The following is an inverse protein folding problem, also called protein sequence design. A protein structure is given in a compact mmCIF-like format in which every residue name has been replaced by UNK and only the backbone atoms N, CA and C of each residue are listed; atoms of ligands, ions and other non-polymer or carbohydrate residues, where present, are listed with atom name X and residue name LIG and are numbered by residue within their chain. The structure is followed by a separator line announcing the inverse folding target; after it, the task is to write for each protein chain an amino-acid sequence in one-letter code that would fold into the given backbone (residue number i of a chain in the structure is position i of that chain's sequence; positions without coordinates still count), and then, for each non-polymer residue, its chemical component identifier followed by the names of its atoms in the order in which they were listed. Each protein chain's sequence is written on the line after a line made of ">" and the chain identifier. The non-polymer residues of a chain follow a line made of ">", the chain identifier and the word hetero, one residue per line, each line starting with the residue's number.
data_IF_202388784502
#
_entry.id   IF_202388784502
#
_cell.length_a   1.000
_cell.length_b   1.000
_cell.length_c   1.000
_cell.angle_alpha   90.00
_cell.angle_beta   90.00
_cell.angle_gamma   90.00
#
_symmetry.space_group_name_H-M   'P 1'
#
loop_
_entity.id
_entity.type
_entity.pdbx_description
1 polymer ?
#
# COMPACT_ATOMS: atom_id res chain seq x y z
N UNK A 1 4.13 0.07 11.31
CA UNK A 1 3.80 0.76 10.47
C UNK A 1 2.63 0.49 9.44
N UNK A 2 3.05 -0.63 8.85
CA UNK A 2 2.67 -0.88 7.60
C UNK A 2 1.04 -1.19 7.94
N UNK A 3 0.44 -2.35 8.89
CA UNK A 3 -1.15 -2.51 9.56
C UNK A 3 -1.58 -0.97 9.77
N UNK A 4 -0.98 0.15 9.96
CA UNK A 4 -1.72 1.47 10.48
C UNK A 4 -1.92 2.46 9.68
N UNK A 5 -0.47 2.31 8.12
CA UNK A 5 -0.65 2.91 6.67
C UNK A 5 -2.00 2.21 5.83
N UNK A 6 -2.05 1.01 6.06
CA UNK A 6 -3.10 0.43 5.66
C UNK A 6 -4.56 0.96 6.01
N UNK A 7 -4.68 1.17 7.24
CA UNK A 7 -5.77 1.49 8.32
C UNK A 7 -6.09 3.20 7.68
N UNK A 8 -4.93 3.92 7.86
CA UNK A 8 -5.07 5.30 7.05
C UNK A 8 -5.90 5.37 5.60
N UNK A 9 -5.34 4.41 5.19
CA UNK A 9 -5.50 4.24 3.70
C UNK A 9 -6.86 3.98 3.50
N UNK A 10 -7.29 2.94 3.58
CA UNK A 10 -8.77 2.13 4.05
C UNK A 10 -9.26 3.55 4.32
N UNK A 11 -9.06 4.18 5.34
CA UNK A 11 -10.48 5.01 6.01
C UNK A 11 -10.53 6.22 5.01
N UNK A 12 -9.18 6.56 4.02
CA UNK A 12 -9.58 7.68 2.51
C UNK A 12 -10.56 7.00 1.70
N UNK A 13 -10.42 5.51 2.13
CA UNK A 13 -11.56 5.29 0.97
C UNK A 13 -13.06 4.83 1.51
N UNK A 14 -13.00 5.42 2.16
CA UNK A 14 -14.58 5.31 2.87
C UNK A 14 -15.22 3.80 3.20
N UNK A 15 -13.42 3.08 3.60
CA UNK A 15 -13.97 1.34 3.77
C UNK A 15 -14.01 2.10 5.46
N UNK A 16 -15.50 1.48 5.70
CA UNK A 16 -15.67 1.47 7.60
C UNK A 16 -15.34 0.10 8.11
N UNK A 17 -15.22 -0.71 7.43
CA UNK A 17 -14.65 -2.22 8.08
C UNK A 17 -13.53 -1.73 9.06
N UNK A 18 -13.20 -3.60 9.85
CA UNK A 18 -12.34 -3.21 10.89
C UNK A 18 -10.75 -3.33 9.91
N UNK A 19 -10.04 -3.20 9.43
CA UNK A 19 -8.84 -3.79 9.06
C UNK A 19 -8.09 -3.80 10.02
N UNK A 20 -7.50 -5.35 9.63
CA UNK A 20 -6.50 -6.13 10.48
C UNK A 20 -5.23 -6.89 9.53
N UNK A 21 -4.28 -6.95 10.56
CA UNK A 21 -2.90 -7.57 9.40
C UNK A 21 -3.62 -9.14 8.79
N UNK A 22 -3.41 -9.10 7.47
CA UNK A 22 -3.76 -10.64 6.73
C UNK A 22 -2.74 -11.46 7.19
N UNK A 23 -1.91 -11.22 8.28
CA UNK A 23 -0.89 -12.77 8.27
C UNK A 23 -1.01 -13.95 8.36
N UNK A 24 -1.85 -14.52 8.67
CA UNK A 24 -2.40 -15.51 8.90
C UNK A 24 -3.09 -16.19 7.69
N UNK A 25 -3.95 -15.21 7.05
CA UNK A 25 -5.34 -15.29 5.71
C UNK A 25 -4.57 -14.95 4.64
N UNK A 26 -3.46 -14.57 4.69
CA UNK A 26 -2.06 -14.11 3.17
C UNK A 26 -3.25 -12.87 2.66
N UNK A 27 -4.57 -12.86 2.22
CA UNK A 27 -4.88 -11.94 1.69
C UNK A 27 -6.29 -11.44 2.01
N UNK A 28 -7.00 -10.37 2.20
CA UNK A 28 -8.16 -9.73 3.26
C UNK A 28 -8.70 -9.07 2.50
N UNK A 29 -10.14 -9.07 1.82
CA UNK A 29 -10.51 -8.26 0.87
C UNK A 29 -11.77 -7.14 1.68
N UNK A 30 -11.47 -6.12 1.23
CA UNK A 30 -12.78 -5.07 1.72
C UNK A 30 -13.40 -4.52 0.53
N UNK A 31 -15.01 -4.58 1.06
CA UNK A 31 -15.81 -3.95 -0.38
C UNK A 31 -16.70 -2.70 0.16
N UNK A 32 -16.64 -2.04 1.36
CA UNK A 32 -17.39 -1.58 1.97
C UNK A 32 -17.12 0.12 1.46
N UNK A 33 -15.81 0.34 0.62
CA UNK A 33 -15.41 1.49 0.58
C UNK A 33 -16.06 2.08 -1.20
N UNK A 34 -15.68 2.98 -1.83
CA UNK A 34 -15.65 3.37 -2.78
C UNK A 34 -15.60 2.23 -3.85
N UNK A 35 -14.15 1.75 -3.66
CA UNK A 35 -13.95 0.39 -4.30
C UNK A 35 -13.03 -0.32 -3.57
N UNK A 36 -12.62 -1.54 -4.08
CA UNK A 36 -12.50 -2.68 -3.40
C UNK A 36 -10.87 -2.54 -2.57
N UNK A 37 -10.78 -2.97 -1.39
CA UNK A 37 -9.34 -3.10 -1.33
C UNK A 37 -8.89 -4.53 -1.05
N UNK A 38 -8.02 -4.70 -1.73
CA UNK A 38 -7.31 -6.40 -1.60
C UNK A 38 -5.84 -5.90 -0.69
N UNK A 39 -5.77 -6.24 0.41
CA UNK A 39 -5.13 -6.12 1.46
C UNK A 39 -3.78 -7.92 1.84
N UNK A 40 -2.96 -7.69 1.34
CA UNK A 40 -2.32 -8.90 1.02
C UNK A 40 -1.14 -8.74 2.53
N UNK A 41 -0.23 -9.81 2.73
CA UNK A 41 1.11 -9.97 3.44
C UNK A 41 1.44 -11.25 2.93
N UNK A 42 2.59 -11.40 2.05
CA UNK A 42 3.11 -12.72 1.17
C UNK A 42 4.43 -13.31 2.42
N UNK A 43 4.63 -13.18 3.48
CA UNK A 43 5.52 -12.89 4.06
C UNK A 43 5.70 -14.34 4.36
N UNK A 44 4.71 -15.47 4.65
CA UNK A 44 4.80 -16.40 4.42
C UNK A 44 4.84 -17.16 3.59
N UNK A 45 4.98 -16.66 2.57
CA UNK A 45 3.96 -17.48 1.24
C UNK A 45 5.05 -18.46 0.42
N UNK A 46 6.93 -18.37 0.87
CA UNK A 46 7.45 -18.90 0.61
C UNK A 46 7.95 -19.24 -0.89
N UNK A 47 7.48 -20.38 -1.39
CA UNK A 47 6.95 -20.69 -2.87
C UNK A 47 5.93 -20.41 -3.51
N UNK A 48 4.64 -20.66 -2.86
CA UNK A 48 3.37 -21.06 -3.58
C UNK A 48 2.63 -19.73 -3.99
N UNK A 49 3.45 -18.67 -4.60
CA UNK A 49 2.83 -17.29 -5.23
C UNK A 49 1.91 -17.50 -5.83
N UNK A 50 1.86 -19.11 -6.85
CA UNK A 50 0.99 -18.99 -8.08
C UNK A 50 -0.14 -19.52 -7.35
N UNK A 51 -0.57 -20.14 -6.33
CA UNK A 51 -1.71 -20.92 -5.97
C UNK A 51 -2.65 -19.86 -5.11
N UNK A 52 -2.11 -18.04 -5.01
CA UNK A 52 -2.85 -17.36 -4.66
C UNK A 52 -3.62 -16.48 -5.38
N UNK A 53 -3.47 -16.62 -6.56
CA UNK A 53 -4.15 -15.85 -8.28
C UNK A 53 -3.57 -14.53 -8.36
N UNK A 54 -2.32 -14.22 -8.00
CA UNK A 54 -1.74 -12.82 -7.79
C UNK A 54 -2.60 -11.53 -9.04
N UNK A 55 -2.11 -13.01 -9.78
CA UNK A 55 -1.96 -11.73 -11.30
C UNK A 55 -3.55 -11.25 -11.84
N UNK A 56 -4.52 -12.18 -11.37
CA UNK A 56 -5.86 -11.98 -11.32
C UNK A 56 -6.66 -10.86 -10.43
N UNK A 57 -5.84 -10.50 -9.36
CA UNK A 57 -5.91 -9.00 -8.67
C UNK A 57 -5.78 -7.95 -8.89
N UNK A 58 -4.39 -7.78 -10.16
CA UNK A 58 -3.98 -7.23 -10.70
C UNK A 58 -5.05 -6.08 -11.96
N UNK A 59 -5.47 -7.12 -11.81
CA UNK A 59 -6.07 -6.88 -13.31
C UNK A 59 -8.24 -6.52 -13.00
N UNK A 60 -8.11 -6.59 -11.99
CA UNK A 60 -9.61 -6.28 -11.10
C UNK A 60 -9.70 -4.46 -10.95
N UNK A 61 -10.58 -4.18 -11.03
CA UNK A 61 -11.05 -2.80 -10.28
C UNK A 61 -10.67 -2.84 -8.90
N UNK A 62 -10.28 -2.03 -8.17
CA UNK A 62 -9.79 -1.65 -6.97
C UNK A 62 -8.11 -1.12 -6.43
N UNK A 63 -7.82 -1.17 -5.36
CA UNK A 63 -6.70 -1.19 -4.82
C UNK A 63 -5.92 -2.45 -4.25
N UNK A 64 -4.59 -2.94 -4.80
CA UNK A 64 -3.85 -3.72 -3.79
C UNK A 64 -3.20 -3.45 -3.22
N UNK A 65 -3.12 -4.01 -1.72
CA UNK A 65 -1.73 -3.30 -0.65
C UNK A 65 -1.37 -4.88 -0.75
N UNK A 66 -0.12 -4.78 -0.58
CA UNK A 66 1.10 -5.96 -0.15
C UNK A 66 2.31 -5.53 0.42
N UNK A 67 1.75 -6.35 1.80
CA UNK A 67 3.35 -6.27 2.57
C UNK A 67 3.84 -7.06 2.50
N UNK A 68 5.57 -6.87 2.28
CA UNK A 68 6.57 -8.31 1.85
C UNK A 68 6.64 -8.05 0.96
N UNK A 69 6.30 -7.09 -0.16
CA UNK A 69 6.47 -6.97 -1.70
C UNK A 69 7.49 -7.59 -1.94
N UNK A 70 9.13 -7.27 -1.71
CA UNK A 70 10.17 -7.86 -1.83
C UNK A 70 10.49 -8.98 -2.02
N UNK A 71 9.49 -9.99 -1.32
CA UNK A 71 10.11 -11.50 -1.44
C UNK A 71 8.75 -11.85 -2.45
N UNK A 72 8.32 -11.30 -3.35
CA UNK A 72 8.22 -11.79 -4.73
C UNK A 72 7.84 -11.12 -5.77
N UNK A 73 8.93 -9.80 -5.70
CA UNK A 73 9.64 -9.13 -6.77
C UNK A 73 9.10 -9.62 -8.19
N UNK A 74 9.68 -11.12 -8.70
CA UNK A 74 9.51 -10.92 -9.89
C UNK A 74 8.08 -11.40 -10.26
N UNK A 75 7.09 -11.29 -9.44
CA UNK A 75 5.49 -11.29 -9.88
C UNK A 75 4.96 -9.97 -9.75
N UNK A 76 5.23 -9.01 -9.11
CA UNK A 76 4.74 -7.77 -9.35
C UNK A 76 4.65 -6.77 -10.24
N UNK A 77 3.45 -6.35 -10.38
CA UNK A 77 2.72 -5.60 -11.89
C UNK A 77 4.43 -4.35 -12.21
N UNK A 78 4.68 -4.01 -13.47
CA UNK A 78 6.00 -3.16 -13.62
C UNK A 78 5.73 -1.50 -13.15
N UNK A 79 4.36 -1.56 -13.06
CA UNK A 79 3.45 -0.16 -12.71
C UNK A 79 2.80 -0.24 -11.23
N UNK A 80 3.66 0.18 -10.15
CA UNK A 80 3.61 0.64 -9.08
C UNK A 80 4.15 1.42 -7.96
N UNK A 81 3.61 1.31 -6.91
CA UNK A 81 4.33 2.48 -6.06
C UNK A 81 4.74 1.97 -4.55
N UNK A 82 6.30 0.98 -4.46
CA UNK A 82 6.40 1.29 -3.23
C UNK A 82 7.03 2.24 -2.06
N UNK A 83 6.46 1.54 -1.16
CA UNK A 83 6.67 2.61 0.26
C UNK A 83 7.92 1.60 1.36
N UNK A 84 9.04 1.86 1.38
CA UNK A 84 9.65 1.12 2.67
C UNK A 84 9.45 2.07 3.76
N UNK A 85 9.32 1.33 4.55
CA UNK A 85 9.62 1.98 6.20
C UNK A 85 10.54 1.77 7.10
N UNK A 86 11.44 2.58 7.72
CA UNK A 86 12.59 2.02 8.11
C UNK A 86 11.91 3.24 9.52
N UNK A 87 12.25 2.23 10.52
CA UNK A 87 12.27 2.74 11.93
C UNK A 87 13.46 3.48 12.00
N UNK A 88 13.74 4.58 12.72
CA UNK A 88 14.61 5.70 13.26
C UNK A 88 14.58 6.02 14.65
N UNK A 89 13.51 5.99 15.39
CA UNK A 89 13.63 5.81 16.63
C UNK A 89 12.28 4.89 17.24
N UNK A 90 12.02 5.00 18.26
CA UNK A 90 10.70 4.67 18.88
C UNK A 90 9.12 5.50 18.35
N UNK A 91 9.10 6.65 18.29
CA UNK A 91 8.09 7.16 17.82
C UNK A 91 8.46 8.29 16.34
N UNK A 92 9.94 7.97 15.39
CA UNK A 92 10.06 7.88 14.08
C UNK A 92 10.34 6.75 13.10
N UNK A 93 9.80 7.60 12.01
CA UNK A 93 9.73 6.87 10.96
C UNK A 93 9.92 6.98 9.96
N UNK A 94 10.95 6.76 8.66
CA UNK A 94 11.28 7.40 7.51
C UNK A 94 10.27 6.55 6.75
N UNK A 95 9.97 7.26 5.53
CA UNK A 95 8.93 6.44 4.15
C UNK A 95 9.48 6.83 3.30
N UNK A 96 10.09 6.05 2.76
CA UNK A 96 10.70 5.98 1.09
C UNK A 96 9.78 5.39 0.39
N UNK A 97 9.31 6.55 -0.59
CA UNK A 97 8.13 6.68 -1.62
C UNK A 97 8.94 6.51 -3.55
N UNK A 98 8.81 5.31 -4.18
CA UNK A 98 9.21 4.78 -4.79
C UNK A 98 8.62 4.64 -5.97
N UNK A 99 8.42 5.58 -6.70
CA UNK A 99 6.88 5.07 -8.02
C UNK A 99 7.40 4.84 -8.97
N UNK A 100 6.74 3.51 -9.57
CA UNK A 100 7.67 2.70 -10.93
C UNK A 100 5.85 3.21 -12.25
N UNK A 101 6.30 3.69 -13.01
CA UNK A 101 5.24 4.12 -13.85
C UNK A 101 5.08 5.34 -13.98
N UNK A 102 4.51 6.04 -14.96
CA UNK A 102 3.98 7.67 -15.19
C UNK A 102 2.95 8.49 -14.36
N UNK A 103 1.94 6.94 -13.80
CA UNK A 103 0.57 7.08 -13.21
C UNK A 103 1.00 7.69 -12.01
N UNK A 104 2.28 6.96 -11.54
CA UNK A 104 2.26 7.01 -9.92
C UNK A 104 3.51 7.92 -9.57
N UNK A 105 4.36 8.04 -10.84
CA UNK A 105 5.25 9.39 -10.66
C UNK A 105 4.61 10.49 -10.35
N UNK A 106 3.35 10.73 -11.31
CA UNK A 106 2.22 11.67 -11.17
C UNK A 106 1.51 11.93 -9.83
N UNK A 107 0.84 10.80 -9.32
CA UNK A 107 0.46 10.68 -8.03
C UNK A 107 1.88 10.97 -7.02
N UNK A 108 2.94 10.92 -7.17
CA UNK A 108 4.06 11.28 -5.76
C UNK A 108 4.15 12.56 -6.23
N UNK A 109 3.95 13.47 -7.20
CA UNK A 109 4.25 14.57 -6.96
C UNK A 109 2.87 15.74 -6.86
N UNK A 110 1.53 15.06 -7.08
CA UNK A 110 0.30 15.59 -6.22
C UNK A 110 0.74 15.48 -4.66
N UNK A 111 1.22 14.41 -4.46
CA UNK A 111 1.32 14.31 -3.00
C UNK A 111 2.64 15.54 -2.63
N UNK A 112 3.62 15.73 -3.01
CA UNK A 112 4.69 16.33 -2.67
C UNK A 112 3.88 17.94 -2.81
N UNK A 113 3.02 18.15 -3.64
CA UNK A 113 2.92 19.65 -3.85
C UNK A 113 1.99 20.30 -2.63
N UNK A 114 0.77 19.07 -2.43
CA UNK A 114 0.03 19.07 -0.72
C UNK A 114 1.03 19.22 0.25
N UNK A 115 1.86 18.23 0.45
CA UNK A 115 2.63 18.39 1.47
C UNK A 115 3.45 20.02 1.32
N UNK A 116 3.71 20.29 0.56
CA UNK A 116 4.79 22.02 0.27
C UNK A 116 3.80 23.26 0.78
N UNK A 117 2.40 22.91 0.52
CA UNK A 117 1.48 24.17 0.67
C UNK A 117 1.11 23.57 1.79
N UNK A 118 0.89 23.10 3.25
CA UNK A 118 0.96 22.70 4.10
C UNK A 118 1.80 23.54 5.06
N UNK A 119 3.29 22.98 4.38
CA UNK A 119 4.04 23.74 4.90
C UNK A 119 4.56 25.22 5.04
N UNK A 120 4.11 26.08 3.75
CA UNK A 120 3.70 26.76 3.62
C UNK A 120 2.97 27.63 4.65
N UNK A 121 1.59 27.01 4.71
CA UNK A 121 0.94 27.82 5.72
C UNK A 121 1.29 27.83 6.73
N UNK A 122 2.22 26.78 7.47
CA UNK A 122 2.66 26.93 8.94
C UNK A 122 3.64 27.49 9.26
N UNK A 123 4.22 28.49 7.95
CA UNK A 123 5.17 29.09 8.48
C UNK A 123 5.03 30.98 8.20
N UNK A 124 3.02 31.10 8.53
CA UNK A 124 2.82 32.38 8.83
C UNK A 124 1.92 31.86 10.55
#
# INVERSE_FOLDING_TARGET
>A
GKTLFTKGFAASMEIDETITSPSYNIIKEYYSGEMPLYHMDVYRLEKDVESIGLPDYFGKDGVVIIEWADMIEKYLPEERLEIKFTAIDENKRLLKIIPYGQRYEELCEAVLWSVFFSIQVLTF
#
